data_IF_595019497699
#
_entry.id   IF_595019497699
#
_cell.length_a   1.000
_cell.length_b   1.000
_cell.length_c   1.000
_cell.angle_alpha   90.00
_cell.angle_beta   90.00
_cell.angle_gamma   90.00
#
_symmetry.space_group_name_H-M   'P 1'
#
loop_
_entity.id
_entity.type
_entity.pdbx_description
1 polymer ?
#
# COMPACT_ATOMS: atom_id res chain seq x y z
N UNK A 1 -26.69 -19.01 -40.79
CA UNK A 1 -27.38 -19.53 -39.49
C UNK A 1 -26.76 -19.03 -38.19
N UNK A 2 -25.04 -19.96 -38.22
CA UNK A 2 -23.95 -20.13 -36.97
C UNK A 2 -23.44 -18.29 -37.08
N UNK A 3 -23.58 -17.42 -37.52
CA UNK A 3 -22.81 -16.46 -37.49
C UNK A 3 -23.27 -15.69 -35.82
N UNK A 4 -24.65 -15.21 -36.42
CA UNK A 4 -25.03 -14.65 -35.22
C UNK A 4 -25.16 -15.12 -33.93
N UNK A 5 -24.86 -16.66 -33.81
CA UNK A 5 -25.07 -17.45 -32.32
C UNK A 5 -23.21 -17.06 -31.73
N UNK A 6 -22.56 -17.09 -33.04
CA UNK A 6 -20.60 -16.79 -32.36
C UNK A 6 -20.84 -15.11 -31.97
N UNK A 7 -21.67 -14.32 -32.28
CA UNK A 7 -21.48 -12.68 -32.14
C UNK A 7 -22.28 -12.67 -30.91
N UNK A 8 -22.90 -13.39 -30.38
CA UNK A 8 -23.76 -13.17 -29.32
C UNK A 8 -23.08 -13.88 -28.21
N UNK A 9 -22.78 -15.25 -28.22
CA UNK A 9 -21.73 -15.87 -27.29
C UNK A 9 -19.73 -14.71 -27.34
N UNK A 10 -20.05 -14.22 -27.97
CA UNK A 10 -18.77 -13.17 -27.92
C UNK A 10 -18.67 -12.25 -27.12
N UNK A 11 -19.85 -11.54 -27.33
CA UNK A 11 -20.27 -10.34 -26.94
C UNK A 11 -20.99 -10.45 -25.56
N UNK A 12 -21.30 -11.71 -24.76
CA UNK A 12 -21.67 -11.50 -23.69
C UNK A 12 -20.26 -12.12 -22.70
N UNK A 13 -19.32 -12.81 -23.47
CA UNK A 13 -17.97 -13.21 -22.89
C UNK A 13 -17.27 -11.70 -22.82
N UNK A 14 -16.64 -10.90 -23.35
CA UNK A 14 -16.70 -9.89 -23.31
C UNK A 14 -17.18 -8.61 -22.18
N UNK A 15 -18.60 -9.19 -22.49
CA UNK A 15 -18.74 -7.96 -21.01
C UNK A 15 -18.71 -8.92 -19.76
N UNK A 16 -18.42 -9.65 -19.66
CA UNK A 16 -18.28 -10.68 -18.55
C UNK A 16 -16.93 -9.66 -18.07
N UNK A 17 -15.92 -10.20 -18.76
CA UNK A 17 -14.63 -9.71 -19.01
C UNK A 17 -14.55 -8.48 -18.25
N UNK A 18 -15.30 -7.31 -19.00
CA UNK A 18 -15.34 -6.25 -18.79
C UNK A 18 -15.75 -5.64 -16.90
N UNK A 19 -16.59 -6.62 -17.09
CA UNK A 19 -17.05 -6.92 -15.69
C UNK A 19 -16.00 -7.05 -14.33
N UNK A 20 -15.54 -7.99 -14.40
CA UNK A 20 -14.23 -8.82 -13.66
C UNK A 20 -13.16 -7.83 -13.55
N UNK A 21 -13.13 -7.29 -14.96
CA UNK A 21 -11.81 -6.39 -14.78
C UNK A 21 -12.37 -4.57 -13.86
N UNK A 22 -13.25 -4.45 -14.16
CA UNK A 22 -14.04 -3.47 -13.41
C UNK A 22 -13.94 -3.31 -11.88
N UNK A 23 -14.56 -4.24 -11.21
CA UNK A 23 -14.39 -5.56 -10.04
C UNK A 23 -12.64 -5.05 -9.94
N UNK A 24 -12.15 -5.82 -10.24
CA UNK A 24 -10.71 -6.46 -9.73
C UNK A 24 -9.69 -4.92 -9.65
N UNK A 25 -10.02 -4.06 -10.56
CA UNK A 25 -9.42 -2.62 -10.27
C UNK A 25 -9.95 -1.83 -9.12
N UNK A 26 -11.29 -1.20 -8.88
CA UNK A 26 -11.93 -0.86 -7.80
C UNK A 26 -11.23 -1.62 -6.66
N UNK A 27 -11.25 -3.25 -6.73
CA UNK A 27 -10.67 -3.65 -5.47
C UNK A 27 -9.17 -3.57 -5.38
N UNK A 28 -8.24 -3.28 -6.55
CA UNK A 28 -6.97 -3.10 -6.22
C UNK A 28 -6.82 -1.57 -5.69
N UNK A 29 -7.56 -0.71 -6.29
CA UNK A 29 -7.44 0.89 -5.70
C UNK A 29 -7.68 1.06 -4.20
N UNK A 30 -8.84 0.18 -3.45
CA UNK A 30 -9.28 0.31 -2.51
C UNK A 30 -7.82 -0.27 -1.38
N UNK A 31 -7.02 -1.47 -1.93
CA UNK A 31 -6.20 -2.50 -0.71
C UNK A 31 -4.87 -1.27 -1.42
N UNK A 32 -4.78 -0.44 -2.44
CA UNK A 32 -3.80 0.40 -2.26
C UNK A 32 -4.15 1.80 -1.43
N UNK A 33 -5.18 2.09 -1.05
CA UNK A 33 -5.53 3.25 -0.45
C UNK A 33 -5.30 2.77 1.15
N UNK A 34 -5.09 1.51 1.90
CA UNK A 34 -5.12 0.77 3.02
C UNK A 34 -4.03 0.93 3.18
N UNK A 35 -2.82 0.38 1.78
CA UNK A 35 -1.62 -0.08 1.93
C UNK A 35 -0.95 1.50 1.96
N UNK A 36 -1.64 2.71 1.57
CA UNK A 36 -1.03 3.97 1.67
C UNK A 36 -0.87 4.19 3.28
N UNK A 37 -2.13 3.93 3.55
CA UNK A 37 -2.34 4.60 5.36
C UNK A 37 -1.66 3.71 6.39
N UNK A 38 -1.44 2.40 5.87
CA UNK A 38 -0.92 1.46 7.10
C UNK A 38 0.50 1.94 7.13
N UNK A 39 1.22 1.82 8.56
CA UNK A 39 2.45 2.62 8.93
C UNK A 39 3.40 1.76 8.64
N UNK A 40 3.16 -0.13 8.07
CA UNK A 40 3.79 -0.74 8.04
C UNK A 40 4.66 -1.43 7.01
N UNK A 41 5.17 -0.60 6.22
CA UNK A 41 5.54 -0.45 4.71
C UNK A 41 7.40 -1.89 5.50
N UNK A 42 7.88 -0.77 6.37
CA UNK A 42 9.25 -1.23 6.96
C UNK A 42 9.39 -1.66 8.59
N UNK A 43 9.46 -3.36 8.99
CA UNK A 43 9.81 -3.12 10.30
C UNK A 43 11.23 -3.16 10.40
N UNK A 44 12.01 -2.51 11.28
CA UNK A 44 13.37 -2.57 10.98
C UNK A 44 13.60 -3.18 12.77
N UNK A 45 14.03 -3.52 13.76
CA UNK A 45 14.32 -4.25 14.78
C UNK A 45 15.79 -2.95 15.60
N UNK A 46 15.48 -2.09 16.14
CA UNK A 46 16.40 -1.27 16.46
C UNK A 46 17.47 -1.99 17.59
N UNK A 47 18.47 -1.81 17.10
CA UNK A 47 19.67 -3.29 17.92
C UNK A 47 20.03 -2.49 19.07
N UNK A 48 20.03 -1.45 18.83
CA UNK A 48 20.44 -0.41 20.60
C UNK A 48 19.80 -0.34 21.35
N UNK A 49 18.58 -0.37 20.94
CA UNK A 49 17.25 0.25 22.33
C UNK A 49 16.43 -1.26 22.29
N UNK A 50 16.59 -2.33 21.83
CA UNK A 50 15.64 -3.59 21.63
C UNK A 50 14.29 -3.24 21.27
N UNK A 51 14.27 -2.71 19.82
CA UNK A 51 12.55 -1.90 19.79
C UNK A 51 12.31 -2.05 18.68
N UNK A 52 11.23 -2.78 17.84
CA UNK A 52 10.65 -2.91 16.73
C UNK A 52 9.94 -1.58 16.24
N UNK A 53 10.47 -1.22 15.27
CA UNK A 53 10.87 0.22 14.69
C UNK A 53 9.76 -0.05 13.40
N UNK A 54 8.42 0.31 13.60
CA UNK A 54 7.72 0.24 12.30
C UNK A 54 7.26 1.83 11.24
N UNK A 55 7.69 1.42 10.33
CA UNK A 55 7.22 2.87 9.38
C UNK A 55 6.43 2.46 8.33
N UNK A 56 6.01 3.34 7.62
CA UNK A 56 5.00 3.78 6.63
C UNK A 56 5.08 4.49 5.71
N UNK A 57 4.39 5.27 4.81
CA UNK A 57 5.04 6.29 3.77
C UNK A 57 4.85 7.82 4.20
N UNK A 58 4.38 7.57 5.47
CA UNK A 58 3.80 9.24 5.74
C UNK A 58 4.50 9.40 7.44
N UNK A 59 4.19 8.01 8.08
CA UNK A 59 4.05 7.60 9.33
C UNK A 59 5.49 6.84 10.12
N UNK A 60 6.06 7.45 11.33
CA UNK A 60 6.88 6.78 11.73
C UNK A 60 6.84 6.24 13.63
N UNK A 61 6.78 5.07 13.51
CA UNK A 61 6.30 4.44 14.98
C UNK A 61 7.20 3.61 15.57
N UNK A 62 8.08 4.30 16.56
CA UNK A 62 9.46 3.27 17.28
C UNK A 62 8.68 2.43 18.43
N UNK A 63 8.49 1.23 18.41
CA UNK A 63 7.82 0.59 18.88
C UNK A 63 6.25 0.80 19.43
N UNK A 64 5.76 0.56 20.29
CA UNK A 64 4.36 1.15 21.57
C UNK A 64 4.04 2.16 21.56
N UNK A 65 5.27 2.87 21.01
CA UNK A 65 4.39 4.73 21.90
C UNK A 65 4.37 5.82 20.79
N UNK A 66 4.24 6.76 20.66
CA UNK A 66 3.45 7.84 19.96
C UNK A 66 4.42 7.90 18.43
N UNK A 67 3.39 7.71 17.85
CA UNK A 67 3.58 7.82 16.13
C UNK A 67 3.86 8.97 15.68
N UNK A 68 4.78 9.68 14.91
CA UNK A 68 5.25 10.81 14.34
C UNK A 68 5.02 11.02 12.62
N UNK A 69 4.83 12.21 12.19
CA UNK A 69 4.48 12.42 10.68
C UNK A 69 5.80 13.05 9.99
N UNK A 70 6.67 11.85 9.29
CA UNK A 70 7.80 12.10 8.66
C UNK A 70 7.84 13.71 7.80
N UNK A 71 6.49 14.22 7.74
CA UNK A 71 6.68 15.49 7.03
C UNK A 71 6.98 16.84 7.70
N UNK A 72 6.80 17.03 9.00
CA UNK A 72 7.05 18.11 10.26
C UNK A 72 8.29 18.51 10.88
N UNK A 73 8.92 19.20 9.87
CA UNK A 73 10.20 19.80 10.17
C UNK A 73 11.51 19.44 9.60
N UNK A 74 12.09 20.54 8.83
CA UNK A 74 14.02 20.20 8.37
C UNK A 74 14.33 20.26 9.74
N UNK A 75 14.21 19.63 10.94
CA UNK A 75 15.32 19.64 12.03
C UNK A 75 15.26 17.95 12.40
N UNK A 76 14.21 17.54 12.04
CA UNK A 76 14.01 15.93 12.67
C UNK A 76 14.43 14.78 11.59
N UNK A 77 14.32 15.55 10.18
CA UNK A 77 14.93 14.51 9.19
C UNK A 77 16.04 13.90 9.40
N UNK A 78 17.19 14.83 10.24
CA UNK A 78 18.81 14.49 10.24
C UNK A 78 18.75 13.34 10.78
N UNK A 79 18.14 13.32 12.12
CA UNK A 79 18.07 12.16 13.23
C UNK A 79 17.98 11.11 12.81
N UNK A 80 16.29 10.82 12.26
CA UNK A 80 15.76 9.66 11.53
C UNK A 80 16.63 9.04 10.26
N UNK A 81 16.45 9.97 9.89
CA UNK A 81 18.06 9.09 8.57
C UNK A 81 19.32 8.18 8.90
N UNK A 82 19.79 9.13 10.52
CA UNK A 82 21.27 8.45 10.99
C UNK A 82 21.07 7.09 11.37
N UNK A 83 19.50 6.89 12.29
CA UNK A 83 19.42 5.74 12.98
C UNK A 83 19.40 4.41 11.36
N UNK A 84 18.76 4.75 10.30
CA UNK A 84 18.83 3.89 9.41
C UNK A 84 19.86 3.41 8.64
N UNK A 85 20.78 3.89 8.84
CA UNK A 85 22.21 4.14 7.87
C UNK A 85 23.48 3.36 9.30
N UNK A 86 23.53 3.26 10.20
CA UNK A 86 24.32 2.86 11.13
C UNK A 86 24.11 0.92 10.95
#
# INVERSE_FOLDING_TARGET
MPLQLIKNNLWGNISKLRITTLILTISAEFLLFIATLTPSWQVAEDTDIHRNIQSGLWIYCPGQSQCWYIFRGSSWLGGCLRSFKR
#
